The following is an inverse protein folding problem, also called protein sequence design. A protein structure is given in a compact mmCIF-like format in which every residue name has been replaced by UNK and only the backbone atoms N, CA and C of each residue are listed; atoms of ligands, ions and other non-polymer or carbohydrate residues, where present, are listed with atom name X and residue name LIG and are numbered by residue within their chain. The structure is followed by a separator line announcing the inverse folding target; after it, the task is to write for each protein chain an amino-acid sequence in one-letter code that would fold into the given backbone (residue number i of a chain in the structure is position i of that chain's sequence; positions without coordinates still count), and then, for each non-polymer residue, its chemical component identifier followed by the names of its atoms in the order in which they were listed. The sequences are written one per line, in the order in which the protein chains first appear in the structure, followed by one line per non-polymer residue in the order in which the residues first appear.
data_IF_758895567239
#
_entry.id   IF_758895567239
#
_cell.length_a   1.000
_cell.length_b   1.000
_cell.length_c   1.000
_cell.angle_alpha   90.00
_cell.angle_beta   90.00
_cell.angle_gamma   90.00
#
_symmetry.space_group_name_H-M   'P 1'
#
loop_
_entity.id
_entity.type
_entity.pdbx_description
1 polymer ?
#
# COMPACT_ATOMS: atom_id res chain seq x y z
N UNK A 1 18.88 -16.54 -9.93
CA UNK A 1 18.35 -16.48 -9.20
C UNK A 1 17.37 -15.57 -8.60
N UNK A 2 17.26 -15.40 -7.47
CA UNK A 2 15.94 -14.91 -7.26
C UNK A 2 15.44 -13.77 -7.31
N UNK A 3 14.67 -13.29 -7.89
CA UNK A 3 14.31 -11.85 -7.93
C UNK A 3 13.92 -12.09 -6.75
N UNK A 4 14.53 -11.00 -6.06
CA UNK A 4 13.41 -10.77 -4.79
C UNK A 4 11.89 -9.75 -5.03
N UNK A 5 11.35 -10.18 -4.97
CA UNK A 5 10.01 -9.17 -5.99
C UNK A 5 9.52 -9.00 -4.52
N UNK A 6 9.94 -7.88 -3.85
CA UNK A 6 9.21 -7.30 -2.82
C UNK A 6 7.82 -7.05 -2.93
N UNK A 7 7.16 -6.85 -4.37
CA UNK A 7 6.23 -5.84 -4.16
C UNK A 7 4.49 -6.34 -3.99
N UNK A 8 3.40 -5.82 -3.22
CA UNK A 8 2.99 -6.54 -2.59
C UNK A 8 1.73 -6.64 -4.34
N UNK A 9 0.73 -7.92 -4.16
CA UNK A 9 0.08 -8.04 -5.03
C UNK A 9 -1.65 -7.91 -4.97
N UNK A 10 -2.33 -7.53 -5.61
CA UNK A 10 -3.68 -7.57 -5.33
C UNK A 10 -3.86 -8.40 -4.15
N UNK A 11 -5.05 -7.52 -3.44
CA UNK A 11 -5.68 -8.75 -2.00
C UNK A 11 -4.86 -8.31 -0.68
N UNK A 12 -3.31 -7.88 -1.23
CA UNK A 12 -2.43 -7.72 -0.22
C UNK A 12 -2.87 -6.32 1.02
N UNK A 13 -2.55 -6.90 2.31
CA UNK A 13 -2.67 -5.53 3.19
C UNK A 13 -1.22 -5.37 3.31
N UNK A 14 -1.29 -4.28 3.24
CA UNK A 14 -0.22 -3.74 3.20
C UNK A 14 0.03 -2.42 5.20
N UNK A 15 0.97 -1.91 5.04
CA UNK A 15 1.15 -0.54 5.89
C UNK A 15 1.77 0.12 5.47
N UNK A 16 1.87 1.83 5.56
CA UNK A 16 3.01 2.63 5.37
C UNK A 16 2.02 3.98 6.01
N UNK A 17 3.56 5.21 6.14
CA UNK A 17 2.98 6.11 6.83
C UNK A 17 2.93 5.93 8.02
N UNK A 18 3.67 4.90 8.98
CA UNK A 18 3.67 4.63 10.09
C UNK A 18 1.78 4.86 10.67
N UNK A 19 1.31 4.28 10.58
CA UNK A 19 -0.16 4.32 11.25
C UNK A 19 -1.38 4.12 10.06
N UNK A 20 -1.00 3.54 8.73
CA UNK A 20 -1.99 3.33 7.90
C UNK A 20 -1.83 1.80 7.04
N UNK A 21 -3.15 1.60 7.06
CA UNK A 21 -3.32 -0.08 6.72
C UNK A 21 -3.95 0.60 5.34
N UNK A 22 -3.33 -0.77 4.48
CA UNK A 22 -4.76 -0.58 3.07
C UNK A 22 -4.33 -2.14 2.53
N UNK A 23 -5.54 -2.22 1.66
CA UNK A 23 -5.48 -3.58 0.71
C UNK A 23 -5.21 -2.89 -0.48
N UNK A 24 -3.78 -3.69 -0.96
CA UNK A 24 -4.02 -3.43 -2.52
C UNK A 24 -4.93 -3.32 -3.40
N UNK A 25 -5.24 -2.73 -4.49
CA UNK A 25 -6.11 -2.73 -5.39
C UNK A 25 -5.70 -2.85 -6.55
N UNK A 26 -4.37 -2.21 -7.64
CA UNK A 26 -3.92 -2.34 -8.06
C UNK A 26 -2.58 -2.57 -8.19
N UNK A 27 -1.53 -2.74 -9.20
CA UNK A 27 -0.33 -2.84 -9.05
C UNK A 27 0.16 -2.05 -10.42
N UNK A 28 0.96 -1.30 -10.06
CA UNK A 28 1.65 -0.64 -11.01
C UNK A 28 3.51 -1.16 -11.21
N UNK A 29 3.97 -0.98 -12.32
CA UNK A 29 5.73 -1.06 -12.00
C UNK A 29 6.43 -0.36 -10.93
N UNK A 30 6.11 0.94 -10.57
CA UNK A 30 6.31 1.85 -9.24
C UNK A 30 5.41 1.90 -8.41
N UNK A 31 4.44 1.38 -8.40
CA UNK A 31 3.82 2.01 -7.12
C UNK A 31 2.37 1.16 -6.87
N UNK A 32 1.57 1.15 -6.38
CA UNK A 32 0.38 0.26 -5.65
C UNK A 32 -1.18 1.57 -5.49
N UNK A 33 -1.98 0.81 -6.04
CA UNK A 33 -3.18 1.95 -5.69
C UNK A 33 -3.72 1.17 -4.45
N UNK A 34 -4.12 1.71 -3.06
CA UNK A 34 -4.40 0.77 -2.06
C UNK A 34 -6.02 1.41 -1.42
N UNK A 35 -6.88 0.65 -0.88
CA UNK A 35 -7.82 1.11 -0.14
C UNK A 35 -7.38 0.92 1.28
N UNK A 36 -7.45 2.61 1.92
CA UNK A 36 -7.60 2.72 3.31
C UNK A 36 -8.42 2.32 4.16
N UNK A 37 -8.00 0.56 4.85
CA UNK A 37 -8.90 0.18 5.97
C UNK A 37 -8.80 1.00 7.60
N UNK A 38 -7.70 0.88 7.42
CA UNK A 38 -7.13 1.84 9.08
C UNK A 38 -5.91 3.14 9.19
N UNK A 39 -6.45 4.00 9.72
CA UNK A 39 -5.80 4.99 9.45
C UNK A 39 -5.66 5.97 10.77
N UNK A 40 -4.50 5.81 11.27
CA UNK A 40 -4.00 6.39 12.51
C UNK A 40 -3.49 8.22 12.69
N UNK A 41 -3.83 7.86 11.44
CA UNK A 41 -2.89 9.66 11.24
C UNK A 41 -4.17 10.47 11.32
N UNK A 42 -3.55 12.10 10.82
CA UNK A 42 -4.28 13.24 10.10
C UNK A 42 -4.35 13.20 8.98
N UNK A 43 -4.01 12.23 8.16
CA UNK A 43 -3.78 12.13 6.74
C UNK A 43 -5.44 11.66 6.51
N UNK A 44 -5.82 12.82 5.25
CA UNK A 44 -7.31 12.23 4.49
C UNK A 44 -7.37 11.60 3.71
N UNK A 45 -7.73 10.86 2.94
CA UNK A 45 -7.38 10.38 1.40
C UNK A 45 -9.23 9.87 0.90
N UNK A 46 -9.32 11.02 -0.10
CA UNK A 46 -10.28 10.93 -0.72
C UNK A 46 -10.91 9.68 -1.43
N UNK A 47 -11.62 8.99 -0.97
CA UNK A 47 -12.62 8.16 -1.89
C UNK A 47 -11.61 7.22 -0.86
N UNK A 48 -10.88 7.22 0.73
CA UNK A 48 -10.21 6.35 1.11
C UNK A 48 -9.42 5.53 0.28
N UNK A 49 -8.63 6.29 -0.86
CA UNK A 49 -7.49 5.73 -1.68
C UNK A 49 -6.36 6.14 -1.42
N UNK A 50 -5.84 5.60 -2.37
CA UNK A 50 -3.75 6.42 -2.34
C UNK A 50 -3.10 5.84 -2.72
N UNK A 51 -1.78 6.47 -3.65
CA UNK A 51 -1.22 5.76 -4.16
C UNK A 51 0.37 5.55 -3.70
N UNK A 52 0.82 4.39 -3.36
CA UNK A 52 2.10 4.10 -2.56
C UNK A 52 2.96 3.72 -3.29
N UNK A 53 4.40 4.28 -3.24
CA UNK A 53 5.33 3.32 -4.08
C UNK A 53 6.08 1.80 -3.13
N UNK A 54 6.28 1.46 -4.04
CA UNK A 54 7.00 0.27 -3.90
C UNK A 54 7.82 -0.09 -2.78
N UNK A 55 8.49 1.30 -2.64
CA UNK A 55 9.55 1.20 -1.38
C UNK A 55 8.73 1.94 -0.10
N UNK A 56 7.31 2.20 0.11
CA UNK A 56 6.88 3.07 0.57
C UNK A 56 6.28 2.47 1.92
N UNK A 57 6.14 1.20 1.82
CA UNK A 57 5.26 0.05 2.24
C UNK A 57 5.47 -1.06 2.73
N UNK A 58 4.90 -1.99 3.90
CA UNK A 58 5.43 -3.10 4.01
C UNK A 58 4.48 -4.07 3.99
N UNK A 59 4.70 -5.09 3.56
CA UNK A 59 3.73 -6.22 3.14
C UNK A 59 3.35 -6.61 5.23
N UNK A 60 2.01 -6.98 5.31
CA UNK A 60 1.55 -7.23 6.33
C UNK A 60 1.76 -8.34 6.38
#
# INVERSE_FOLDING_TARGET
LEINNNHAEIGDEIYFKSGIKGVVEKVYSNSVIVNVTENNTDLEFKGNKTVVGHKNYKII
#
